data_IF_144504860182
#
_entry.id   IF_144504860182
#
_cell.length_a   1.000
_cell.length_b   1.000
_cell.length_c   1.000
_cell.angle_alpha   90.00
_cell.angle_beta   90.00
_cell.angle_gamma   90.00
#
_symmetry.space_group_name_H-M   'P 1'
#
loop_
_entity.id
_entity.type
_entity.pdbx_description
1 polymer ?
#
# COMPACT_ATOMS: atom_id res chain seq x y z
N UNK A 1 -16.90 -18.32 3.05
CA UNK A 1 -16.93 -17.65 1.26
C UNK A 1 -15.76 -18.20 1.34
N UNK A 2 -15.42 -18.57 -0.25
CA UNK A 2 -14.07 -18.24 -0.99
C UNK A 2 -13.89 -16.53 -1.29
N UNK A 3 -12.43 -16.37 -1.42
CA UNK A 3 -12.25 -14.56 -1.88
C UNK A 3 -12.50 -14.68 -3.07
N UNK A 4 -12.84 -14.06 -3.87
CA UNK A 4 -12.78 -13.30 -5.55
C UNK A 4 -11.51 -12.83 -5.89
N UNK A 5 -10.73 -12.66 -4.96
CA UNK A 5 -9.59 -11.79 -5.10
C UNK A 5 -8.67 -12.56 -5.69
N UNK A 6 -8.18 -12.15 -7.08
CA UNK A 6 -7.00 -12.41 -8.56
C UNK A 6 -5.88 -11.75 -8.02
N UNK A 7 -4.67 -12.96 -8.13
CA UNK A 7 -3.26 -12.42 -8.21
C UNK A 7 -2.72 -11.30 -9.46
N UNK A 8 -1.80 -9.95 -9.10
CA UNK A 8 -1.86 -9.06 -9.59
C UNK A 8 -0.01 -8.87 -9.46
N UNK A 9 0.42 -8.60 -10.71
CA UNK A 9 2.28 -8.27 -10.51
C UNK A 9 1.91 -6.65 -10.26
N UNK A 10 3.07 -5.68 -9.93
CA UNK A 10 3.14 -4.49 -9.99
C UNK A 10 3.92 -4.21 -11.66
N UNK A 11 3.34 -3.54 -12.22
CA UNK A 11 4.19 -2.91 -13.79
C UNK A 11 5.79 -2.68 -13.30
N UNK A 12 6.20 -3.53 -14.50
CA UNK A 12 7.79 -3.28 -14.45
C UNK A 12 8.75 -1.57 -14.68
N UNK A 13 7.88 -0.82 -14.83
CA UNK A 13 8.18 0.78 -15.07
C UNK A 13 7.68 1.56 -13.68
N UNK A 14 7.21 0.85 -12.74
CA UNK A 14 6.39 1.46 -11.41
C UNK A 14 7.39 1.38 -10.61
N UNK A 15 8.28 2.51 -9.55
CA UNK A 15 8.95 2.32 -8.59
C UNK A 15 8.48 3.58 -7.63
N UNK A 16 8.67 3.48 -6.41
CA UNK A 16 8.32 4.49 -5.76
C UNK A 16 9.85 5.04 -5.13
N UNK A 17 9.36 6.57 -4.46
CA UNK A 17 10.73 7.02 -3.92
C UNK A 17 10.35 6.74 -2.57
N UNK A 18 11.15 6.66 -1.42
CA UNK A 18 11.19 6.00 -0.04
C UNK A 18 12.54 6.78 0.77
N UNK A 19 11.98 7.00 2.36
CA UNK A 19 13.14 7.80 2.88
C UNK A 19 12.98 6.63 4.69
N UNK A 20 13.65 5.91 4.86
CA UNK A 20 12.81 5.50 6.27
C UNK A 20 12.97 6.54 7.00
N UNK A 21 12.27 6.59 8.34
CA UNK A 21 11.83 7.24 9.64
C UNK A 21 12.73 7.05 10.42
N UNK A 22 14.38 6.98 10.01
CA UNK A 22 15.66 6.52 10.87
C UNK A 22 15.89 7.80 12.14
N UNK A 23 14.67 8.29 12.79
CA UNK A 23 15.23 9.38 14.21
C UNK A 23 14.45 8.55 15.28
N UNK A 24 15.54 9.35 16.16
CA UNK A 24 14.36 9.01 17.73
C UNK A 24 13.18 10.18 17.91
N UNK A 25 12.12 9.41 17.42
CA UNK A 25 11.01 9.75 17.66
C UNK A 25 9.71 8.70 18.27
N UNK A 26 8.78 9.51 18.67
CA UNK A 26 7.33 8.73 18.63
C UNK A 26 7.12 8.43 17.12
N UNK A 27 7.61 8.96 16.29
CA UNK A 27 6.83 9.49 14.99
C UNK A 27 5.89 10.24 15.08
N UNK A 28 4.88 10.37 13.69
CA UNK A 28 4.09 11.68 13.86
C UNK A 28 2.65 10.81 13.03
N UNK A 29 1.73 11.81 13.00
CA UNK A 29 0.70 11.54 12.95
C UNK A 29 0.02 12.51 11.97
N UNK A 30 -0.83 12.04 10.53
CA UNK A 30 -1.47 12.76 9.52
C UNK A 30 -2.72 12.32 9.26
N UNK A 31 -3.56 12.95 8.62
CA UNK A 31 -4.71 13.15 7.80
C UNK A 31 -5.03 12.63 6.60
N UNK A 32 -5.12 11.37 5.74
CA UNK A 32 -5.28 10.97 4.66
C UNK A 32 -6.48 9.71 4.73
N UNK A 33 -7.18 9.92 3.12
CA UNK A 33 -8.27 8.55 3.00
C UNK A 33 -9.38 8.44 3.79
N UNK A 34 -9.56 9.65 4.79
CA UNK A 34 -10.66 9.80 5.48
C UNK A 34 -10.47 9.56 6.97
N UNK A 35 -8.79 9.34 6.93
CA UNK A 35 -8.93 9.35 8.75
C UNK A 35 -7.36 9.75 8.89
N UNK A 36 -7.26 9.63 10.57
CA UNK A 36 -5.77 9.81 10.96
C UNK A 36 -4.98 8.48 10.45
N UNK A 37 -3.90 8.73 9.97
CA UNK A 37 -2.90 7.84 9.61
C UNK A 37 -1.58 8.17 10.86
N UNK A 38 -0.70 6.74 10.98
CA UNK A 38 0.30 7.19 12.19
C UNK A 38 1.97 6.35 10.79
N UNK A 39 3.17 6.98 11.65
CA UNK A 39 4.39 6.64 11.22
C UNK A 39 4.83 6.51 12.49
N UNK A 40 5.45 5.64 12.79
CA UNK A 40 6.44 5.38 13.94
C UNK A 40 7.73 5.29 13.49
N UNK A 41 8.69 5.36 14.26
CA UNK A 41 10.11 5.05 14.50
C UNK A 41 10.74 3.88 13.16
N UNK A 42 11.02 3.83 12.47
CA UNK A 42 11.31 2.85 11.10
C UNK A 42 10.37 2.12 10.22
N UNK A 43 9.33 2.91 10.32
CA UNK A 43 8.55 3.21 8.99
C UNK A 43 8.99 3.70 8.06
N UNK A 44 8.35 3.72 7.03
CA UNK A 44 9.46 4.76 5.62
C UNK A 44 8.35 5.78 5.06
N UNK A 45 8.53 6.90 5.33
CA UNK A 45 7.64 7.84 4.48
C UNK A 45 8.09 7.38 2.83
N UNK A 46 6.89 7.74 1.95
CA UNK A 46 7.22 7.00 0.65
C UNK A 46 5.91 8.06 -0.33
N UNK A 47 6.84 8.87 -1.27
CA UNK A 47 5.94 8.99 -2.28
C UNK A 47 5.76 7.58 -3.78
N UNK A 48 4.58 7.25 -3.58
CA UNK A 48 4.22 7.08 -5.28
C UNK A 48 3.62 7.68 -6.61
N UNK A 49 4.60 8.68 -6.92
CA UNK A 49 4.64 9.36 -8.25
C UNK A 49 3.05 10.75 -7.34
N UNK A 50 3.98 11.02 -6.65
CA UNK A 50 3.03 12.33 -5.82
C UNK A 50 2.04 12.02 -4.77
N UNK A 51 1.44 10.61 -4.67
CA UNK A 51 0.92 9.92 -3.59
C UNK A 51 1.43 9.73 -2.42
N UNK A 52 1.75 10.59 -1.68
CA UNK A 52 2.39 10.49 -0.23
C UNK A 52 1.77 10.01 0.82
N UNK A 53 2.34 9.14 1.35
CA UNK A 53 1.79 8.01 2.06
C UNK A 53 3.08 7.38 3.20
N UNK A 54 2.85 6.58 4.57
CA UNK A 54 3.56 5.77 5.05
C UNK A 54 3.25 4.41 5.17
N UNK A 55 4.67 3.46 5.15
CA UNK A 55 4.37 1.94 5.31
C UNK A 55 5.58 1.73 6.52
N UNK A 56 4.37 0.56 7.06
CA UNK A 56 5.28 0.05 8.02
C UNK A 56 6.54 -0.92 7.90
N UNK A 57 7.45 -1.04 8.57
CA UNK A 57 9.23 -1.39 8.64
C UNK A 57 8.62 -3.07 8.17
N UNK A 58 8.28 -3.58 9.01
CA UNK A 58 8.78 -5.12 8.01
C UNK A 58 7.57 -4.92 6.80
N UNK A 59 6.28 -4.62 6.63
CA UNK A 59 6.16 -4.79 4.82
C UNK A 59 6.52 -4.48 3.73
N UNK A 60 7.27 -2.98 4.26
CA UNK A 60 8.31 -2.67 3.47
C UNK A 60 9.50 -3.29 2.86
N UNK A 61 10.26 -3.71 3.87
CA UNK A 61 11.64 -4.98 3.53
C UNK A 61 10.78 -5.86 3.25
N UNK A 62 9.67 -6.40 3.25
CA UNK A 62 9.52 -8.07 2.74
C UNK A 62 8.64 -7.45 1.49
N UNK A 63 8.34 -6.66 0.73
CA UNK A 63 7.52 -6.26 -0.51
C UNK A 63 8.39 -5.32 -1.41
N UNK A 64 9.33 -4.67 -1.01
CA UNK A 64 9.85 -3.65 -1.66
C UNK A 64 11.88 -4.07 -1.61
N UNK A 65 12.00 -3.67 -2.99
CA UNK A 65 13.72 -3.95 -3.14
C UNK A 65 13.76 -2.34 -3.74
N UNK A 66 15.39 -2.47 -2.88
CA UNK A 66 16.30 -0.72 -3.48
C UNK A 66 16.81 -1.41 -5.18
N UNK A 67 16.45 -0.50 -5.91
CA UNK A 67 17.37 -0.47 -7.31
C UNK A 67 17.75 1.03 -7.21
N UNK A 68 17.99 2.03 -7.29
CA UNK A 68 18.48 2.92 -6.83
C UNK A 68 18.64 3.61 -5.29
N UNK A 69 19.52 4.55 -5.25
CA UNK A 69 19.34 5.43 -3.78
C UNK A 69 17.71 5.93 -3.52
N UNK A 70 16.90 6.12 -2.96
CA UNK A 70 15.79 6.44 -2.83
C UNK A 70 14.54 5.92 -3.57
N UNK A 71 15.23 4.91 -4.38
CA UNK A 71 14.34 4.00 -5.52
C UNK A 71 13.95 2.71 -5.19
N UNK A 72 12.58 2.29 -5.09
CA UNK A 72 12.28 0.72 -4.67
C UNK A 72 11.23 0.27 -5.67
N UNK A 73 10.96 -1.37 -6.04
CA UNK A 73 10.44 -1.26 -6.49
C UNK A 73 9.24 -2.30 -5.53
N UNK A 74 8.00 -2.53 -6.24
CA UNK A 74 7.47 -4.24 -5.65
C UNK A 74 7.73 -5.13 -6.19
N UNK A 75 8.37 -6.10 -5.40
CA UNK A 75 9.14 -7.10 -5.70
C UNK A 75 8.02 -8.78 -5.47
N UNK A 76 6.59 -8.57 -4.71
CA UNK A 76 5.66 -9.71 -4.32
C UNK A 76 4.58 -9.06 -5.16
N UNK A 77 3.68 -10.11 -5.66
CA UNK A 77 2.77 -10.25 -6.51
C UNK A 77 1.58 -9.49 -5.24
N UNK A 78 0.30 -9.02 -5.72
CA UNK A 78 -0.59 -8.42 -4.36
C UNK A 78 -1.67 -9.72 -4.75
N UNK A 79 -2.79 -9.76 -4.04
CA UNK A 79 -4.30 -10.42 -4.17
C UNK A 79 -5.24 -9.28 -4.46
N UNK A 80 -6.18 -9.07 -5.34
CA UNK A 80 -7.16 -7.54 -5.53
C UNK A 80 -8.39 -8.29 -5.74
N UNK A 81 -9.36 -7.63 -5.09
CA UNK A 81 -10.63 -7.86 -5.53
C UNK A 81 -11.07 -6.70 -5.58
N UNK A 82 -12.36 -6.58 -6.08
CA UNK A 82 -13.53 -4.65 -6.44
C UNK A 82 -14.31 -5.45 -5.31
N UNK A 83 -14.24 -3.53 -4.68
CA UNK A 83 -15.22 -3.49 -3.28
C UNK A 83 -16.75 -3.40 -4.15
N UNK A 84 -17.95 -4.24 -3.51
CA UNK A 84 -19.37 -4.36 -3.78
C UNK A 84 -19.73 -3.06 -3.32
N UNK A 85 -19.53 -2.41 -2.09
CA UNK A 85 -20.16 -1.45 -1.58
C UNK A 85 -18.95 -0.41 -0.85
N UNK A 86 -19.39 0.76 -0.34
CA UNK A 86 -18.07 1.87 0.33
C UNK A 86 -17.80 1.46 1.66
N UNK A 87 -16.83 1.61 1.97
CA UNK A 87 -16.28 0.92 3.28
C UNK A 87 -15.04 1.20 3.85
N UNK A 88 -14.11 0.75 4.84
CA UNK A 88 -13.18 0.84 5.42
C UNK A 88 -12.37 0.06 5.66
N UNK A 89 -11.37 -0.15 5.51
CA UNK A 89 -9.95 -1.08 5.71
C UNK A 89 -9.48 -0.67 6.71
N UNK A 90 -8.67 -1.08 7.62
CA UNK A 90 -7.57 -1.96 8.49
C UNK A 90 -6.71 -1.83 7.43
N UNK A 91 -5.53 -0.82 7.94
CA UNK A 91 -4.25 -0.56 7.59
C UNK A 91 -3.19 -1.05 9.11
N UNK A 92 -1.93 -0.68 8.30
CA UNK A 92 -1.04 -1.49 9.74
C UNK A 92 -0.67 0.68 10.18
N UNK A 93 -0.73 1.76 9.32
CA UNK A 93 -0.93 2.92 9.41
C UNK A 93 -2.73 3.28 10.19
N UNK A 94 -3.60 2.95 10.22
CA UNK A 94 -4.72 3.16 11.14
C UNK A 94 -5.60 2.34 10.15
N UNK A 95 -6.54 3.08 8.84
CA UNK A 95 -7.41 2.74 8.33
C UNK A 95 -7.67 3.62 7.14
N UNK A 96 -8.42 3.15 5.99
CA UNK A 96 -8.58 3.73 4.87
C UNK A 96 -9.72 3.54 4.18
N UNK A 97 -10.48 4.50 4.23
CA UNK A 97 -11.99 5.04 3.01
C UNK A 97 -12.07 4.15 1.49
N UNK A 98 -12.83 3.75 1.65
CA UNK A 98 -13.00 3.04 0.14
C UNK A 98 -14.44 3.42 -0.40
N UNK A 99 -14.59 3.63 -1.29
CA UNK A 99 -15.71 3.61 -2.30
C UNK A 99 -15.85 2.02 -3.06
N UNK A 100 -17.57 1.90 -2.95
CA UNK A 100 -17.28 0.94 -4.35
C UNK A 100 -16.79 1.06 -6.15
N UNK A 101 -16.61 -0.29 -6.15
CA UNK A 101 -15.67 -0.25 -7.47
C UNK A 101 -14.59 0.24 -7.00
N UNK A 102 -13.86 0.75 -6.03
CA UNK A 102 -12.40 0.46 -5.60
C UNK A 102 -11.48 -0.69 -5.50
N UNK A 103 -10.07 -1.10 -5.41
CA UNK A 103 -9.71 -2.38 -4.88
C UNK A 103 -9.30 -2.22 -3.52
N UNK A 104 -9.88 -3.38 -3.10
CA UNK A 104 -9.06 -4.10 -1.72
C UNK A 104 -8.25 -5.07 -2.17
N UNK A 105 -7.00 -4.81 -1.65
CA UNK A 105 -5.34 -5.32 -2.05
C UNK A 105 -4.73 -5.92 -1.14
N UNK A 106 -4.49 -6.53 -1.34
CA UNK A 106 -3.74 -7.55 -0.02
C UNK A 106 -2.12 -8.21 -0.69
N UNK A 107 -1.49 -7.76 0.38
CA UNK A 107 -0.25 -8.18 -0.08
C UNK A 107 0.22 -9.78 0.17
N UNK A 108 -0.58 -10.10 0.55
CA UNK A 108 -0.96 -11.65 0.65
C UNK A 108 -2.14 -12.75 0.32
N UNK A 109 -2.30 -13.66 0.56
CA UNK A 109 -3.45 -14.64 -0.30
C UNK A 109 -4.19 -14.81 0.91
N UNK A 110 -3.82 -14.63 1.81
CA UNK A 110 -5.09 -14.94 3.01
C UNK A 110 -5.81 -13.84 3.29
N UNK A 111 -5.09 -12.99 3.01
CA UNK A 111 -6.41 -11.07 3.47
C UNK A 111 -6.07 -10.76 4.14
N UNK A 112 -4.71 -10.44 5.06
CA UNK A 112 -4.21 -10.24 6.07
C UNK A 112 -3.58 -8.89 6.50
N UNK A 113 -2.63 -8.45 5.18
CA UNK A 113 -2.17 -7.25 5.10
C UNK A 113 -2.26 -6.37 3.79
N UNK A 114 -4.05 -5.64 4.47
CA UNK A 114 -4.68 -5.13 3.40
C UNK A 114 -4.58 -3.72 3.06
N UNK A 115 -4.78 -2.87 1.98
CA UNK A 115 -5.15 -1.88 1.62
C UNK A 115 -5.54 -1.66 0.76
N UNK A 116 -6.22 -0.19 0.54
CA UNK A 116 -7.25 0.03 -0.86
C UNK A 116 -6.72 1.50 -1.69
N UNK A 117 -7.15 0.85 -2.97
CA UNK A 117 -7.07 1.87 -3.99
C UNK A 117 -8.01 2.07 -5.50
N UNK A 118 -8.21 3.18 -5.54
CA UNK A 118 -9.12 3.77 -6.84
C UNK A 118 -8.91 2.76 -7.83
N UNK A 119 -9.76 2.32 -8.32
CA UNK A 119 -9.74 1.68 -9.61
C UNK A 119 -8.78 2.53 -10.91
N UNK A 120 -8.47 3.15 -10.76
CA UNK A 120 -8.23 4.10 -12.19
C UNK A 120 -6.36 3.92 -11.66
N UNK A 121 -6.01 4.33 -10.22
CA UNK A 121 -4.69 3.86 -9.80
C UNK A 121 -4.05 2.61 -9.34
N UNK A 122 -5.02 1.52 -9.02
CA UNK A 122 -4.93 0.43 -9.05
C UNK A 122 -4.33 -0.08 -10.72
N UNK A 123 -5.49 0.29 -11.65
CA UNK A 123 -5.28 -0.14 -13.03
C UNK A 123 -4.14 0.31 -13.58
N UNK A 124 -3.87 1.77 -13.73
CA UNK A 124 -2.64 2.30 -13.91
C UNK A 124 -1.11 1.36 -13.49
N UNK A 125 -1.18 0.77 -12.23
CA UNK A 125 0.06 0.22 -11.35
C UNK A 125 0.10 -0.84 -11.72
N UNK A 126 -0.86 -1.94 -11.86
CA UNK A 126 -1.05 -3.31 -12.04
C UNK A 126 -1.37 -3.80 -13.26
N UNK A 127 -1.02 -5.21 -12.82
CA UNK A 127 -0.87 -6.41 -14.30
C UNK A 127 -1.86 -7.13 -13.88
N UNK A 128 -2.46 -8.34 -14.10
CA UNK A 128 -2.74 -9.73 -14.00
C UNK A 128 -1.24 -10.17 -14.07
N UNK A 129 -0.84 -11.19 -13.00
CA UNK A 129 0.24 -11.86 -12.81
C UNK A 129 0.36 -13.16 -13.61
#
# INVERSE_FOLDING_TARGET
MRSNRRRYRKKKDQFIVAVRLDLETEGFTYFKWGSQQHCKQGDWVVDNNGDVYTIDHEVFLRTYRQIAPGHYVKINPVWAEVAESAGWMPTKEGRSRYEAGDYLVFNDEEGTDGYCMSKAQFEAMYEPD
#
